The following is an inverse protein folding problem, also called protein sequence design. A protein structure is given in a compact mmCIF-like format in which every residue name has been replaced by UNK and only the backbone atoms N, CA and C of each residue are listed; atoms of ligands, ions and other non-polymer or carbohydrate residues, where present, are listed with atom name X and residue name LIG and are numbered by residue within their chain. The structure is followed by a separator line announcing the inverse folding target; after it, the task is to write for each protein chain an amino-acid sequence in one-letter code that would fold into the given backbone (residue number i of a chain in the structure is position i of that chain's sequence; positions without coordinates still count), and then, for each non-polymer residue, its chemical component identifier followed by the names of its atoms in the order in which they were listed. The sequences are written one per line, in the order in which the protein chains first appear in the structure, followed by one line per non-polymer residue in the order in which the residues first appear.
data_IF_822720175473
#
_entry.id   IF_822720175473
#
_cell.length_a   1.000
_cell.length_b   1.000
_cell.length_c   1.000
_cell.angle_alpha   90.00
_cell.angle_beta   90.00
_cell.angle_gamma   90.00
#
_symmetry.space_group_name_H-M   'P 1'
#
loop_
_entity.id
_entity.type
_entity.pdbx_description
1 polymer ?
#
# COMPACT_ATOMS: atom_id res chain seq x y z
N UNK A 1 3.91 -17.64 11.77
CA UNK A 1 2.60 -16.30 11.93
C UNK A 1 2.86 -15.12 10.59
N UNK A 2 2.12 -15.53 9.79
CA UNK A 2 2.43 -14.73 8.56
C UNK A 2 2.47 -13.50 8.87
N UNK A 3 3.87 -12.18 8.32
CA UNK A 3 3.10 -10.89 7.76
C UNK A 3 1.87 -10.49 7.13
N UNK A 4 1.22 -10.35 8.66
CA UNK A 4 -0.13 -10.33 8.00
C UNK A 4 -0.95 -8.69 7.46
N UNK A 5 -0.27 -7.38 7.88
CA UNK A 5 0.03 -6.32 7.52
C UNK A 5 0.35 -5.98 6.11
N UNK A 6 1.79 -6.46 5.95
CA UNK A 6 2.31 -6.51 4.85
C UNK A 6 1.59 -7.08 4.06
N UNK A 7 1.24 -8.95 3.88
CA UNK A 7 0.56 -9.15 2.84
C UNK A 7 -0.57 -8.41 2.22
N UNK A 8 -1.11 -8.02 3.37
CA UNK A 8 -2.80 -7.28 3.13
C UNK A 8 -2.54 -6.02 2.29
N UNK A 9 -1.52 -5.19 2.44
CA UNK A 9 -1.23 -3.97 2.08
C UNK A 9 -0.52 -4.22 0.71
N UNK A 10 -0.19 -5.47 0.19
CA UNK A 10 0.73 -5.88 -1.28
C UNK A 10 -1.08 -6.12 -1.64
N UNK A 11 -2.08 -7.20 -1.26
CA UNK A 11 -3.31 -6.96 -2.18
C UNK A 11 -4.31 -6.26 -2.51
N UNK A 12 -4.47 -5.05 -1.43
CA UNK A 12 -5.09 -3.85 -1.86
C UNK A 12 -4.58 -2.87 -2.77
N UNK A 13 -2.98 -2.75 -2.67
CA UNK A 13 -1.92 -2.12 -3.94
C UNK A 13 -2.49 -2.59 -5.12
N UNK A 14 -2.69 -4.28 -5.41
CA UNK A 14 -2.57 -5.11 -6.21
C UNK A 14 -4.07 -4.40 -7.04
N UNK A 15 -5.13 -4.47 -6.18
CA UNK A 15 -6.09 -3.76 -6.27
C UNK A 15 -6.27 -2.51 -7.14
N UNK A 16 -5.96 -1.30 -6.14
CA UNK A 16 -5.91 0.00 -6.35
C UNK A 16 -5.17 -0.01 -7.78
N UNK A 17 -3.65 -0.51 -8.23
CA UNK A 17 -3.00 -0.83 -9.19
C UNK A 17 -4.08 -0.54 -10.57
N UNK A 18 -4.75 -2.20 -10.62
CA UNK A 18 -5.51 -2.33 -11.26
C UNK A 18 -6.45 -1.76 -11.80
N UNK A 19 -6.84 -0.93 -10.71
CA UNK A 19 -7.95 0.22 -10.96
C UNK A 19 -7.30 1.22 -11.96
N UNK A 20 -6.28 2.01 -11.80
CA UNK A 20 -5.78 3.28 -12.19
C UNK A 20 -5.44 2.19 -13.61
N UNK A 21 -4.58 1.76 -13.47
CA UNK A 21 -4.59 1.28 -15.34
C UNK A 21 -5.97 0.75 -15.81
N UNK A 22 -6.80 0.54 -15.33
CA UNK A 22 -8.05 1.03 -16.41
C UNK A 22 -8.46 1.98 -16.69
N UNK A 23 -8.45 3.00 -15.73
CA UNK A 23 -8.66 4.40 -15.62
C UNK A 23 -7.47 4.78 -16.93
N UNK A 24 -6.05 4.78 -16.92
CA UNK A 24 -5.33 5.46 -17.66
C UNK A 24 -5.88 4.86 -18.85
N UNK A 25 -6.07 3.79 -19.43
CA UNK A 25 -6.28 2.83 -20.64
C UNK A 25 -7.18 3.33 -21.28
N UNK A 26 -8.46 3.45 -20.22
CA UNK A 26 -9.52 3.74 -20.87
C UNK A 26 -10.02 5.42 -21.43
N UNK A 27 -8.68 6.54 -20.47
CA UNK A 27 -8.12 7.95 -21.17
C UNK A 27 -8.01 8.14 -22.30
N UNK A 28 -6.24 7.10 -22.53
CA UNK A 28 -6.22 7.04 -23.96
C UNK A 28 -7.22 6.60 -25.36
N UNK A 29 -7.92 5.53 -24.81
CA UNK A 29 -8.90 5.26 -25.70
C UNK A 29 -9.91 6.36 -26.58
N UNK A 30 -10.35 7.05 -25.65
CA UNK A 30 -11.14 8.21 -25.62
C UNK A 30 -10.43 9.65 -26.41
N UNK A 31 -8.79 9.54 -26.67
CA UNK A 31 -7.91 10.44 -27.07
C UNK A 31 -7.78 10.04 -28.31
N UNK A 32 -7.74 8.62 -28.97
CA UNK A 32 -6.89 8.35 -30.32
C UNK A 32 -8.25 7.70 -31.42
N UNK A 33 -9.13 8.21 -31.10
CA UNK A 33 -10.36 8.02 -32.31
C UNK A 33 -11.26 9.21 -32.18
N UNK A 34 -11.76 10.16 -32.91
CA UNK A 34 -12.39 11.00 -33.20
C UNK A 34 -12.39 12.20 -32.53
N UNK A 35 -12.51 13.05 -33.89
CA UNK A 35 -12.92 14.55 -33.79
C UNK A 35 -14.30 15.40 -32.56
N UNK A 36 -13.68 15.76 -31.59
CA UNK A 36 -14.08 16.64 -30.75
C UNK A 36 -15.28 17.45 -31.19
N UNK A 37 -16.58 16.23 -31.35
CA UNK A 37 -17.77 17.42 -31.31
C UNK A 37 -18.68 16.44 -30.49
N UNK A 38 -18.66 16.67 -28.82
CA UNK A 38 -19.61 16.31 -28.14
C UNK A 38 -18.93 16.44 -26.90
N UNK A 39 -19.28 17.99 -26.57
CA UNK A 39 -18.96 18.40 -24.91
C UNK A 39 -20.00 17.49 -24.06
N UNK A 40 -19.51 16.71 -23.07
CA UNK A 40 -20.10 15.96 -22.13
C UNK A 40 -20.28 17.48 -21.51
N UNK A 41 -21.66 17.43 -21.09
CA UNK A 41 -21.83 18.63 -20.24
C UNK A 41 -21.38 17.92 -18.64
N UNK A 42 -21.32 19.21 -17.95
CA UNK A 42 -19.89 18.86 -16.87
C UNK A 42 -20.94 18.83 -15.37
N UNK A 43 -22.45 18.74 -15.61
CA UNK A 43 -22.79 18.42 -14.73
C UNK A 43 -23.03 16.82 -14.29
N UNK A 44 -22.72 15.84 -15.14
CA UNK A 44 -22.94 14.22 -14.69
C UNK A 44 -21.29 13.64 -14.35
N UNK A 45 -20.76 14.74 -14.48
CA UNK A 45 -19.58 13.65 -14.23
C UNK A 45 -18.32 13.87 -12.82
N UNK A 46 -19.47 13.83 -11.51
CA UNK A 46 -19.05 13.79 -9.98
C UNK A 46 -18.46 12.93 -9.68
N UNK A 47 -17.87 11.94 -10.05
CA UNK A 47 -17.15 11.01 -9.48
C UNK A 47 -15.84 10.34 -10.20
N UNK A 48 -15.38 11.36 -10.84
CA UNK A 48 -14.27 10.84 -11.82
C UNK A 48 -13.21 11.40 -10.09
N UNK A 49 -13.08 10.21 -9.78
CA UNK A 49 -11.63 9.76 -9.05
C UNK A 49 -10.77 11.20 -8.74
N UNK A 50 -10.74 11.77 -7.27
CA UNK A 50 -10.45 13.00 -6.78
C UNK A 50 -8.79 12.83 -6.74
N UNK A 51 -8.28 11.49 -7.08
CA UNK A 51 -6.74 11.27 -7.41
C UNK A 51 -6.59 10.79 -8.93
N UNK A 52 -5.64 11.53 -9.52
CA UNK A 52 -4.80 11.22 -10.53
C UNK A 52 -4.67 9.76 -11.00
N UNK A 53 -4.33 9.07 -11.59
CA UNK A 53 -4.18 7.99 -11.76
C UNK A 53 -2.45 7.40 -11.27
N UNK A 54 -1.93 8.50 -11.92
CA UNK A 54 -0.18 8.67 -12.26
C UNK A 54 0.51 8.75 -10.96
N UNK A 55 -0.51 9.79 -10.36
CA UNK A 55 0.01 9.96 -8.76
C UNK A 55 -0.22 8.95 -7.62
N UNK A 56 -1.45 8.17 -8.18
CA UNK A 56 -1.73 6.95 -7.18
C UNK A 56 -0.94 5.37 -7.67
N UNK A 57 -0.36 5.44 -9.01
CA UNK A 57 0.74 4.83 -9.08
C UNK A 57 2.32 4.88 -9.16
N UNK A 58 2.51 6.39 -8.58
CA UNK A 58 3.38 6.66 -8.24
C UNK A 58 3.63 6.19 -6.64
N UNK A 59 2.54 6.55 -5.62
CA UNK A 59 2.73 7.01 -4.31
C UNK A 59 2.53 4.92 -3.88
N UNK A 60 1.97 4.47 -4.77
CA UNK A 60 2.07 2.93 -4.56
C UNK A 60 3.60 1.60 -4.87
N UNK A 61 4.02 3.00 -5.20
CA UNK A 61 5.73 1.99 -6.01
C UNK A 61 6.10 2.04 -4.98
N UNK A 62 6.26 3.78 -3.92
CA UNK A 62 7.06 4.47 -3.20
C UNK A 62 6.89 3.13 -2.02
N UNK A 63 5.42 2.98 -1.63
CA UNK A 63 4.98 2.45 -0.76
C UNK A 63 5.24 1.02 -0.49
N UNK A 64 5.43 0.55 -1.85
CA UNK A 64 6.08 -0.68 -1.75
C UNK A 64 7.38 -0.88 -1.75
N UNK A 65 8.20 0.05 -2.13
CA UNK A 65 9.50 0.62 -1.60
C UNK A 65 9.95 0.21 0.00
N UNK A 66 9.24 1.40 0.40
CA UNK A 66 9.46 1.67 1.95
C UNK A 66 9.06 -0.06 2.54
N UNK A 67 8.06 -0.75 2.21
CA UNK A 67 7.91 -2.22 2.87
C UNK A 67 9.00 -3.32 2.30
N UNK A 68 9.81 -2.93 1.52
CA UNK A 68 10.91 -4.13 1.30
C UNK A 68 11.92 -3.30 1.97
N UNK A 69 12.40 -2.03 2.22
CA UNK A 69 13.20 -1.63 3.13
C UNK A 69 13.10 -2.08 4.49
N UNK A 70 11.51 -2.10 4.86
CA UNK A 70 11.02 -2.30 6.16
C UNK A 70 10.70 -4.37 6.30
N UNK A 71 11.62 -4.72 5.57
CA UNK A 71 11.55 -6.34 6.03
C UNK A 71 11.53 -7.26 7.19
N UNK A 72 11.31 -8.05 7.32
CA UNK A 72 11.65 -8.54 8.86
C UNK A 72 12.76 -9.89 8.56
N UNK A 73 13.11 -9.56 9.48
CA UNK A 73 14.65 -10.20 9.15
C UNK A 73 14.74 -11.27 10.82
N UNK A 74 14.96 -12.51 10.47
CA UNK A 74 14.93 -13.57 11.61
C UNK A 74 16.44 -13.05 12.68
N UNK A 75 15.76 -12.71 14.21
CA UNK A 75 17.66 -12.97 14.61
C UNK A 75 17.21 -13.86 16.18
N UNK A 76 18.30 -14.79 16.72
CA UNK A 76 18.10 -15.49 17.40
C UNK A 76 18.26 -14.27 18.66
N UNK A 77 16.99 -14.84 19.54
CA UNK A 77 16.97 -14.02 20.53
C UNK A 77 18.21 -14.38 22.17
N UNK A 78 18.99 -13.42 22.43
CA UNK A 78 19.95 -13.55 23.05
C UNK A 78 19.46 -13.87 24.28
N UNK A 79 18.40 -13.76 24.87
CA UNK A 79 17.57 -13.74 26.32
C UNK A 79 17.18 -15.00 27.37
N UNK A 80 17.84 -14.90 28.38
CA UNK A 80 18.07 -15.94 29.07
C UNK A 80 17.00 -17.01 29.33
N UNK A 81 15.87 -17.08 28.73
CA UNK A 81 14.33 -17.80 28.19
C UNK A 81 14.81 -19.25 27.25
N UNK A 82 15.70 -18.83 26.41
CA UNK A 82 15.94 -20.11 25.27
C UNK A 82 16.13 -19.59 23.96
N UNK A 83 16.51 -20.31 23.55
CA UNK A 83 16.85 -20.69 21.72
C UNK A 83 15.76 -19.92 20.66
N UNK A 84 14.82 -18.43 21.01
CA UNK A 84 13.94 -18.47 20.69
C UNK A 84 14.22 -17.49 19.80
N UNK A 85 13.80 -17.43 18.89
CA UNK A 85 14.09 -16.94 17.33
C UNK A 85 13.13 -15.11 17.25
N UNK A 86 13.44 -14.32 16.83
CA UNK A 86 12.21 -13.50 16.81
C UNK A 86 12.78 -12.48 15.63
N UNK A 87 11.65 -11.95 14.84
CA UNK A 87 11.55 -11.45 13.80
C UNK A 87 11.73 -9.56 14.19
N UNK A 88 12.80 -9.25 13.89
CA UNK A 88 12.81 -7.73 13.48
C UNK A 88 12.70 -6.86 12.64
N UNK A 89 12.40 -5.55 12.35
CA UNK A 89 12.76 -4.97 11.15
C UNK A 89 13.97 -4.80 10.43
N UNK A 90 14.55 -4.96 9.31
CA UNK A 90 15.93 -5.23 8.72
C UNK A 90 16.62 -3.38 9.18
N UNK A 91 15.79 -2.40 9.33
CA UNK A 91 16.18 -1.23 9.26
C UNK A 91 15.58 0.04 10.12
N UNK A 92 15.24 -0.64 11.44
CA UNK A 92 14.60 0.19 12.69
C UNK A 92 15.60 -0.11 13.75
N UNK A 93 16.77 0.96 13.76
CA UNK A 93 17.62 0.55 14.55
C UNK A 93 17.09 0.55 16.49
N UNK A 94 15.84 1.10 16.79
CA UNK A 94 15.68 1.07 17.76
C UNK A 94 15.33 -0.44 18.22
N UNK A 95 15.87 -0.33 19.59
CA UNK A 95 15.78 -2.12 20.70
C UNK A 95 14.07 -1.83 21.33
N UNK A 96 13.60 -2.95 21.53
CA UNK A 96 13.08 -3.76 20.44
C UNK A 96 12.36 -3.23 18.90
N UNK A 97 12.91 -3.12 17.97
CA UNK A 97 12.00 -2.68 16.84
C UNK A 97 11.46 -4.16 16.45
N UNK A 98 10.31 -4.72 16.81
CA UNK A 98 9.91 -5.97 16.62
C UNK A 98 8.66 -5.65 15.38
N UNK A 99 8.79 -7.11 14.42
CA UNK A 99 8.17 -6.95 13.59
C UNK A 99 6.60 -7.32 13.42
N UNK A 100 5.93 -6.59 12.73
CA UNK A 100 5.52 -5.21 12.15
C UNK A 100 5.60 -3.97 12.76
N UNK A 101 7.20 -3.35 12.53
CA UNK A 101 7.86 -1.83 13.06
C UNK A 101 6.37 -0.79 13.00
N UNK A 102 6.45 0.58 13.19
CA UNK A 102 5.99 1.22 13.54
C UNK A 102 5.89 1.89 12.22
N UNK A 103 6.25 1.96 11.84
CA UNK A 103 6.91 2.55 9.49
C UNK A 103 5.65 1.78 9.10
N UNK A 104 5.56 0.20 9.35
CA UNK A 104 4.66 -0.44 8.27
C UNK A 104 2.51 -0.39 8.61
N UNK A 105 3.20 -0.22 10.37
CA UNK A 105 1.82 -0.10 11.12
C UNK A 105 1.40 1.19 10.83
N UNK A 106 1.89 2.55 10.51
CA UNK A 106 1.45 3.67 10.29
C UNK A 106 0.86 3.79 9.14
N UNK A 107 1.81 2.80 7.62
CA UNK A 107 1.39 2.97 6.37
C UNK A 107 -0.23 1.99 6.24
N UNK A 108 -0.13 1.18 7.21
CA UNK A 108 -1.50 0.43 7.27
C UNK A 108 -2.37 1.22 7.87
N UNK A 109 -2.21 1.82 8.69
CA UNK A 109 -2.96 2.57 9.33
C UNK A 109 -3.70 3.98 8.63
N UNK A 110 -3.11 4.71 7.19
CA UNK A 110 -3.50 5.07 6.28
C UNK A 110 -4.68 4.37 5.46
N UNK A 111 -4.61 3.30 5.28
CA UNK A 111 -5.72 2.32 5.09
C UNK A 111 -6.73 1.32 5.67
N UNK A 112 -6.99 2.23 7.06
CA UNK A 112 -7.51 1.77 7.73
C UNK A 112 -9.31 1.63 7.67
N UNK A 113 -9.82 2.55 6.73
CA UNK A 113 -11.30 2.60 6.14
C UNK A 113 -11.18 1.51 5.00
N UNK A 114 -10.22 0.39 4.66
CA UNK A 114 -10.46 -0.41 3.73
C UNK A 114 -10.69 -1.38 4.29
N UNK A 115 -11.85 -2.29 3.26
CA UNK A 115 -12.14 -3.71 4.08
C UNK A 115 -11.07 -4.69 4.32
N UNK A 116 -10.47 -5.46 5.36
CA UNK A 116 -9.61 -6.08 5.82
C UNK A 116 -8.85 -5.42 6.79
N UNK A 117 -8.64 -4.14 6.94
CA UNK A 117 -8.01 -3.73 8.21
C UNK A 117 -8.38 -4.32 9.45
N UNK A 118 -7.19 -4.46 10.15
CA UNK A 118 -7.59 -5.19 11.63
C UNK A 118 -6.58 -4.34 12.56
N UNK A 119 -7.79 -4.11 13.78
CA UNK A 119 -7.82 -2.89 14.70
C UNK A 119 -5.91 -2.92 15.03
N UNK A 120 -5.81 -4.15 15.07
CA UNK A 120 -4.42 -4.94 16.41
C UNK A 120 -3.06 -4.12 15.49
N UNK A 121 -3.20 -4.01 14.16
CA UNK A 121 -2.10 -3.17 13.20
C UNK A 121 -1.96 -1.56 13.70
N UNK A 122 -2.84 -1.00 14.15
CA UNK A 122 -3.15 0.58 14.83
C UNK A 122 -1.42 0.44 15.20
N UNK A 123 -0.89 1.55 14.96
CA UNK A 123 0.69 1.63 15.59
C UNK A 123 0.69 2.39 17.48
#
# INVERSE_FOLDING_TARGET
MMDEPTAWLREVWDADERSARAIDSASVILTIGDTVRGSIPPEDSKFRSLIDPTDLLARIDAERRILDVHRPVRVRSTGDLGEDFIERCSMCDQFPAQYPCSTVRLIAWGYRHRPGYREEWRP
#
